data_IF_855631407986
#
_entry.id   IF_855631407986
#
_cell.length_a   1.000
_cell.length_b   1.000
_cell.length_c   1.000
_cell.angle_alpha   90.00
_cell.angle_beta   90.00
_cell.angle_gamma   90.00
#
_symmetry.space_group_name_H-M   'P 1'
#
loop_
_entity.id
_entity.type
_entity.pdbx_description
1 polymer ?
#
# COMPACT_ATOMS: atom_id res chain seq x y z
N UNK A 1 19.96 8.17 -10.54
CA UNK A 1 20.63 6.63 -9.80
C UNK A 1 21.88 7.53 -9.01
N UNK A 2 22.43 8.50 -9.47
CA UNK A 2 23.10 8.81 -8.86
C UNK A 2 23.09 9.70 -7.38
N UNK A 3 21.13 9.83 -7.05
CA UNK A 3 21.35 10.43 -5.48
C UNK A 3 21.41 8.80 -4.91
N UNK A 4 22.10 7.51 -5.25
CA UNK A 4 21.40 6.40 -4.15
C UNK A 4 20.26 5.49 -4.32
N UNK A 5 19.23 6.09 -4.97
CA UNK A 5 17.80 5.66 -4.53
C UNK A 5 17.95 4.21 -5.40
N UNK A 6 17.58 2.96 -4.96
CA UNK A 6 17.62 1.93 -5.26
C UNK A 6 16.43 1.14 -5.30
N UNK A 7 15.19 1.51 -4.60
CA UNK A 7 13.57 1.34 -4.46
C UNK A 7 12.77 2.44 -4.41
N UNK A 8 11.71 2.36 -4.73
CA UNK A 8 10.78 3.02 -4.75
C UNK A 8 9.06 2.31 -4.44
N UNK A 9 8.37 2.95 -3.63
CA UNK A 9 7.12 2.63 -3.39
C UNK A 9 6.37 3.80 -4.50
N UNK A 10 5.13 2.75 -5.08
CA UNK A 10 4.60 3.67 -5.70
C UNK A 10 2.74 3.51 -5.53
N UNK A 11 1.88 4.58 -5.28
CA UNK A 11 0.48 4.51 -5.23
C UNK A 11 -0.39 4.48 -6.67
N UNK A 12 -0.79 3.47 -6.84
CA UNK A 12 -1.46 3.15 -8.43
C UNK A 12 -2.56 2.57 -7.63
N UNK A 13 -4.48 2.92 -7.92
CA UNK A 13 -5.05 2.04 -7.71
C UNK A 13 -5.46 1.70 -8.52
N UNK A 14 -5.58 1.99 -9.96
CA UNK A 14 -6.37 1.29 -11.02
C UNK A 14 -5.30 2.03 -12.30
N UNK A 15 -6.02 1.07 -13.68
CA UNK A 15 -4.85 1.23 -14.91
C UNK A 15 -6.33 1.68 -15.49
N UNK A 16 -7.01 2.26 -15.30
CA UNK A 16 -8.58 3.21 -16.03
C UNK A 16 -7.63 4.60 -16.00
N UNK A 17 -7.53 5.14 -16.84
CA UNK A 17 -7.54 6.75 -17.06
C UNK A 17 -8.42 7.98 -16.26
N UNK A 18 -9.96 7.05 -16.78
CA UNK A 18 -10.77 8.41 -16.26
C UNK A 18 -10.91 7.87 -14.15
N UNK A 19 -10.66 6.63 -14.13
CA UNK A 19 -10.61 5.98 -12.46
C UNK A 19 -9.63 6.89 -11.54
N UNK A 20 -8.30 6.62 -12.67
CA UNK A 20 -7.44 7.25 -11.97
C UNK A 20 -7.12 9.01 -11.99
N UNK A 21 -7.98 9.48 -13.04
CA UNK A 21 -8.15 11.32 -13.00
C UNK A 21 -9.26 11.33 -11.37
N UNK A 22 -10.34 10.59 -11.25
CA UNK A 22 -10.89 10.74 -9.84
C UNK A 22 -10.58 10.18 -9.44
N UNK A 23 -9.71 8.83 -8.74
CA UNK A 23 -9.06 8.53 -7.53
C UNK A 23 -7.94 9.59 -7.12
N UNK A 24 -7.02 10.11 -8.20
CA UNK A 24 -5.74 10.52 -7.86
C UNK A 24 -6.39 12.39 -7.57
N UNK A 25 -7.40 12.85 -7.71
CA UNK A 25 -8.06 13.89 -8.13
C UNK A 25 -7.01 15.06 -8.89
N UNK A 26 -6.62 14.21 -10.14
CA UNK A 26 -6.14 14.94 -11.35
C UNK A 26 -4.91 14.32 -11.70
N UNK A 27 -4.02 14.32 -12.56
CA UNK A 27 -2.75 13.93 -12.78
C UNK A 27 -2.87 12.94 -14.22
N UNK A 28 -2.04 12.55 -15.05
CA UNK A 28 -2.05 11.73 -15.71
C UNK A 28 -1.66 10.49 -15.78
N UNK A 29 -2.15 9.49 -15.96
CA UNK A 29 -1.75 7.93 -15.87
C UNK A 29 -1.10 7.98 -16.79
N UNK A 30 -1.12 8.17 -17.94
CA UNK A 30 0.48 7.48 -19.02
C UNK A 30 1.89 8.34 -18.41
N UNK A 31 1.65 9.37 -18.16
CA UNK A 31 2.68 10.25 -17.32
C UNK A 31 3.26 9.62 -16.11
N UNK A 32 2.17 8.25 -15.40
CA UNK A 32 2.97 7.65 -14.20
C UNK A 32 3.35 6.35 -14.87
N UNK A 33 2.65 5.51 -15.27
CA UNK A 33 3.18 4.28 -15.92
C UNK A 33 4.52 4.64 -17.05
N UNK A 34 4.73 5.86 -17.55
CA UNK A 34 5.82 5.98 -18.25
C UNK A 34 7.30 6.20 -17.06
N UNK A 35 7.02 6.83 -16.26
CA UNK A 35 7.77 6.94 -14.99
C UNK A 35 8.61 6.04 -14.43
N UNK A 36 7.04 4.89 -14.17
CA UNK A 36 7.44 3.37 -13.78
C UNK A 36 8.41 2.50 -14.21
N UNK A 37 7.86 2.32 -16.19
CA UNK A 37 8.94 1.67 -17.02
C UNK A 37 10.13 2.00 -16.79
N UNK A 38 10.01 3.54 -16.80
CA UNK A 38 11.86 4.45 -16.65
C UNK A 38 12.70 3.69 -15.83
N UNK A 39 12.32 3.86 -14.66
CA UNK A 39 12.50 3.33 -13.06
C UNK A 39 13.04 1.72 -13.19
N UNK A 40 12.31 0.80 -13.99
CA UNK A 40 12.23 -0.64 -14.15
C UNK A 40 13.71 -0.58 -14.90
N UNK A 41 13.91 0.07 -16.28
CA UNK A 41 14.93 0.41 -16.89
C UNK A 41 16.23 0.57 -16.12
N UNK A 42 16.34 1.72 -15.00
CA UNK A 42 17.01 2.42 -14.64
C UNK A 42 17.28 0.99 -13.25
N UNK A 43 16.57 0.23 -13.17
CA UNK A 43 17.16 -1.49 -12.52
C UNK A 43 17.15 -0.82 -10.54
N UNK A 44 15.97 -0.04 -10.72
CA UNK A 44 15.32 0.64 -9.26
C UNK A 44 14.05 -0.36 -9.04
N UNK A 45 14.47 -1.24 -7.97
CA UNK A 45 13.07 -1.95 -7.77
C UNK A 45 12.48 -1.20 -6.56
N UNK A 46 10.74 -1.16 -7.89
CA UNK A 46 9.86 -0.74 -7.23
C UNK A 46 8.20 -1.84 -6.43
N UNK A 47 7.98 -1.48 -5.47
CA UNK A 47 6.74 -1.84 -5.30
C UNK A 47 5.12 -0.86 -4.96
N UNK A 48 4.38 -1.59 -5.98
CA UNK A 48 3.14 -0.68 -6.32
C UNK A 48 2.39 -0.81 -4.27
N UNK A 49 1.56 -0.07 -4.61
CA UNK A 49 0.70 -0.23 -3.15
C UNK A 49 -0.68 0.19 -4.09
N UNK A 50 -1.72 -0.93 -3.69
CA UNK A 50 -3.22 -0.39 -4.08
C UNK A 50 -4.07 -0.41 -2.47
N UNK A 51 -5.38 0.61 -2.66
CA UNK A 51 -6.04 0.15 -1.69
C UNK A 51 -6.92 -0.03 -2.28
N UNK A 52 -7.64 -1.29 -1.95
CA UNK A 52 -8.52 -1.63 -3.09
C UNK A 52 -10.33 -1.47 -2.28
N UNK A 53 -10.94 -1.02 -3.19
CA UNK A 53 -12.44 -0.33 -2.82
C UNK A 53 -13.08 -1.43 -3.43
N UNK A 54 -14.98 -1.47 -2.97
CA UNK A 54 -15.66 -2.37 -3.39
C UNK A 54 -16.69 -1.41 -4.29
N UNK A 55 -16.94 -0.27 -4.18
CA UNK A 55 -17.47 0.38 -5.62
C UNK A 55 -16.59 1.21 -6.30
N UNK A 56 -15.54 1.43 -5.93
CA UNK A 56 -14.06 2.56 -6.69
C UNK A 56 -13.72 1.53 -7.73
N UNK A 57 -12.81 0.81 -7.10
CA UNK A 57 -12.04 0.10 -8.19
C UNK A 57 -11.40 -1.75 -7.90
N UNK A 58 -12.70 -2.34 -7.29
CA UNK A 58 -12.80 -3.49 -7.40
C UNK A 58 -12.26 -4.38 -8.59
N UNK A 59 -12.85 -4.03 -9.49
CA UNK A 59 -12.38 -4.14 -10.87
C UNK A 59 -11.02 -4.03 -11.61
N UNK A 60 -10.32 -3.16 -10.50
CA UNK A 60 -8.89 -3.28 -10.87
C UNK A 60 -7.75 -3.65 -10.26
N UNK A 61 -8.64 -5.17 -9.26
CA UNK A 61 -7.70 -5.63 -8.32
C UNK A 61 -6.51 -6.54 -9.14
N UNK A 62 -7.60 -7.43 -10.39
CA UNK A 62 -6.63 -8.65 -11.50
C UNK A 62 -5.78 -7.78 -12.00
N UNK A 63 -7.05 -6.76 -12.97
CA UNK A 63 -5.77 -6.09 -13.99
C UNK A 63 -4.19 -5.48 -13.53
N UNK A 64 -4.43 -4.55 -12.33
CA UNK A 64 -3.22 -4.09 -11.66
C UNK A 64 -2.13 -5.38 -11.52
N UNK A 65 -2.72 -6.68 -10.92
CA UNK A 65 -1.80 -7.99 -10.50
C UNK A 65 -1.49 -7.96 -11.60
N UNK A 66 -1.90 -8.14 -12.82
CA UNK A 66 -1.69 -8.87 -13.73
C UNK A 66 -0.05 -7.73 -14.59
N UNK A 67 -0.27 -6.72 -14.32
CA UNK A 67 0.36 -5.52 -14.80
C UNK A 67 1.83 -5.82 -13.81
N UNK A 68 1.52 -6.01 -12.69
CA UNK A 68 2.86 -5.85 -11.60
C UNK A 68 3.43 -7.28 -12.17
N UNK A 69 2.96 -8.30 -12.47
CA UNK A 69 3.43 -9.38 -12.36
C UNK A 69 3.95 -9.58 -13.40
N UNK A 70 4.06 -9.11 -14.49
CA UNK A 70 4.48 -9.15 -15.76
C UNK A 70 5.86 -8.06 -15.94
N UNK A 71 6.00 -7.35 -15.28
CA UNK A 71 6.83 -6.86 -14.91
C UNK A 71 7.74 -7.12 -13.64
N UNK A 72 7.79 -8.02 -13.26
CA UNK A 72 8.32 -8.22 -12.07
C UNK A 72 8.31 -6.95 -10.72
N UNK A 73 7.16 -6.46 -11.00
CA UNK A 73 7.18 -5.57 -9.39
C UNK A 73 6.00 -6.33 -8.53
N UNK A 74 6.43 -6.12 -7.22
CA UNK A 74 5.49 -6.57 -5.98
C UNK A 74 4.22 -6.03 -5.85
N UNK A 75 3.07 -6.11 -6.34
CA UNK A 75 1.91 -5.77 -5.62
C UNK A 75 1.40 -5.72 -3.99
N UNK A 76 1.03 -4.25 -3.97
CA UNK A 76 0.47 -4.71 -2.77
C UNK A 76 -0.69 -4.00 -2.00
N UNK A 77 -1.59 -4.89 -2.04
CA UNK A 77 -2.87 -4.48 -1.58
C UNK A 77 -2.96 -3.94 -0.24
N UNK A 78 -3.63 -2.83 0.35
CA UNK A 78 -3.46 -2.23 1.41
C UNK A 78 -5.24 -2.61 1.93
N UNK A 79 -5.63 -2.67 2.93
CA UNK A 79 -6.97 -2.68 2.90
C UNK A 79 -7.53 -1.50 3.80
N UNK A 80 -8.42 -0.94 3.36
CA UNK A 80 -9.30 0.46 3.63
C UNK A 80 -9.03 0.15 5.64
N UNK A 81 -8.49 1.95 6.08
CA UNK A 81 -8.26 2.45 7.29
C UNK A 81 -9.42 2.92 7.30
N UNK A 82 -10.11 3.25 8.41
CA UNK A 82 -11.18 4.45 9.20
C UNK A 82 -10.52 5.35 9.39
N UNK A 83 -9.95 6.67 8.33
CA UNK A 83 -9.25 7.81 8.58
C UNK A 83 -10.16 8.67 7.77
N UNK A 84 -9.94 9.61 9.05
CA UNK A 84 -10.70 11.22 8.00
C UNK A 84 -12.12 11.29 7.61
N UNK A 85 -12.38 11.16 6.41
CA UNK A 85 -13.72 10.96 5.84
C UNK A 85 -14.43 9.83 5.93
N UNK A 86 -13.55 8.69 6.10
CA UNK A 86 -14.01 7.43 6.23
C UNK A 86 -14.22 7.16 7.59
N UNK A 87 -14.49 8.21 8.33
CA UNK A 87 -14.52 7.77 9.75
C UNK A 87 -16.47 7.46 10.06
N UNK A 88 -17.27 7.86 8.65
CA UNK A 88 -18.65 7.39 8.77
C UNK A 88 -18.95 5.87 8.45
N UNK A 89 -19.26 5.26 9.39
CA UNK A 89 -18.78 3.81 9.21
C UNK A 89 -19.70 3.51 7.91
N UNK A 90 -21.01 4.16 7.49
CA UNK A 90 -21.63 3.99 5.86
C UNK A 90 -20.76 3.87 4.67
N UNK A 91 -19.92 4.99 4.49
CA UNK A 91 -18.89 5.03 2.93
C UNK A 91 -17.89 3.85 3.85
N UNK A 92 -17.03 3.73 4.91
CA UNK A 92 -16.39 2.76 5.63
C UNK A 92 -17.21 0.93 4.83
N UNK A 93 -18.10 0.91 5.33
CA UNK A 93 -18.65 -0.75 5.51
C UNK A 93 -18.92 -0.79 3.41
N UNK A 94 -19.39 0.48 2.79
CA UNK A 94 -19.30 0.24 1.45
C UNK A 94 -18.30 0.08 0.49
N UNK A 95 -17.42 0.35 1.15
CA UNK A 95 -16.14 0.50 0.73
C UNK A 95 -15.02 -0.86 1.15
N UNK A 96 -15.07 -1.10 2.25
CA UNK A 96 -14.30 -1.92 2.75
C UNK A 96 -13.67 -3.71 2.00
N UNK A 97 -12.85 -3.65 2.00
CA UNK A 97 -13.00 -5.19 1.24
C UNK A 97 -11.44 -5.86 1.90
N UNK A 98 -12.44 -7.00 2.58
CA UNK A 98 -10.97 -7.66 3.47
C UNK A 98 -10.24 -8.37 2.68
N UNK A 99 -9.28 -8.94 3.21
CA UNK A 99 -7.62 -9.87 3.20
C UNK A 99 -9.09 -11.01 2.45
N UNK A 100 -9.51 -11.66 3.07
CA UNK A 100 -9.92 -12.96 2.42
C UNK A 100 -10.68 -12.15 1.53
N UNK A 101 -11.84 -11.80 1.23
CA UNK A 101 -12.15 -11.37 -0.43
C UNK A 101 -11.48 -11.20 -1.36
N UNK A 102 -10.32 -10.11 -1.19
CA UNK A 102 -8.76 -10.34 -2.00
C UNK A 102 -8.52 -11.54 -2.41
N UNK A 103 -7.82 -12.46 -1.55
CA UNK A 103 -7.46 -13.77 -1.71
C UNK A 103 -8.05 -14.36 -2.39
N UNK A 104 -9.99 -14.75 -2.45
CA UNK A 104 -10.77 -14.90 -2.83
C UNK A 104 -10.60 -14.63 -4.44
N UNK A 105 -11.10 -13.25 -4.61
CA UNK A 105 -10.42 -13.15 -5.92
C UNK A 105 -9.67 -13.04 -6.67
N UNK A 106 -8.21 -13.12 -6.83
CA UNK A 106 -6.94 -13.39 -6.90
C UNK A 106 -7.71 -14.74 -7.41
N UNK A 107 -7.66 -15.69 -6.23
CA UNK A 107 -7.91 -17.40 -6.36
C UNK A 107 -8.65 -17.33 -7.45
N UNK A 108 -9.31 -16.70 -8.45
CA UNK A 108 -10.33 -17.08 -9.38
C UNK A 108 -9.25 -17.12 -10.44
N UNK A 109 -8.32 -16.67 -10.54
CA UNK A 109 -7.25 -16.72 -11.99
C UNK A 109 -5.58 -17.47 -11.45
N UNK A 110 -4.94 -17.03 -10.05
CA UNK A 110 -4.06 -17.17 -9.82
C UNK A 110 -4.11 -18.20 -8.53
N UNK A 111 -3.26 -19.53 -8.98
CA UNK A 111 -2.71 -20.40 -7.46
C UNK A 111 -1.35 -19.43 -6.80
N UNK A 112 -1.97 -19.17 -5.55
CA UNK A 112 -0.74 -18.75 -4.60
C UNK A 112 -0.89 -19.69 -3.30
N UNK A 113 0.57 -19.18 -2.71
CA UNK A 113 1.04 -19.90 -1.51
C UNK A 113 1.04 -18.96 -0.75
N UNK A 114 0.96 -18.32 0.70
CA UNK A 114 1.65 -17.48 1.49
C UNK A 114 2.59 -18.23 2.32
N UNK A 115 3.71 -16.97 2.26
CA UNK A 115 5.33 -16.78 2.12
C UNK A 115 5.86 -16.24 3.95
N UNK A 116 6.99 -16.61 3.99
CA UNK A 116 7.79 -15.88 5.57
C UNK A 116 8.12 -14.60 4.88
N UNK A 117 7.98 -13.76 5.76
CA UNK A 117 8.24 -12.51 6.03
C UNK A 117 8.91 -12.27 6.84
N UNK A 118 9.73 -11.09 6.45
CA UNK A 118 10.62 -10.42 8.10
C UNK A 118 9.66 -10.14 8.97
N UNK A 119 10.11 -10.07 10.64
CA UNK A 119 9.53 -10.21 11.30
C UNK A 119 8.64 -8.81 11.71
N UNK A 120 9.51 -7.70 11.47
CA UNK A 120 8.46 -6.52 10.70
C UNK A 120 7.79 -5.92 9.72
N UNK A 121 7.50 -6.97 8.81
CA UNK A 121 7.01 -6.85 7.86
C UNK A 121 5.37 -6.99 7.76
N UNK A 122 5.16 -5.86 7.54
CA UNK A 122 3.65 -5.09 7.16
C UNK A 122 2.38 -6.20 6.55
N UNK A 123 3.29 -6.55 5.33
CA UNK A 123 2.80 -7.27 4.78
C UNK A 123 3.00 -8.62 4.57
N UNK A 124 1.24 -9.58 4.39
CA UNK A 124 1.09 -10.90 4.61
C UNK A 124 1.95 -11.26 3.10
N UNK A 125 2.62 -11.92 2.77
CA UNK A 125 3.23 -12.41 1.42
C UNK A 125 2.77 -13.30 0.92
N UNK A 126 2.77 -13.48 -0.80
CA UNK A 126 2.19 -14.66 -1.03
C UNK A 126 2.89 -14.72 -2.47
N UNK A 127 3.33 -15.96 -2.56
CA UNK A 127 4.08 -16.50 -3.88
C UNK A 127 2.96 -16.61 -5.33
N UNK A 128 3.18 -16.35 -6.25
CA UNK A 128 2.78 -16.54 -7.37
C UNK A 128 3.28 -17.65 -8.10
N UNK A 129 3.59 -18.89 -8.64
CA UNK A 129 4.26 -20.03 -9.14
C UNK A 129 4.32 -19.46 -10.40
N UNK A 130 5.97 -19.19 -10.56
CA UNK A 130 6.28 -18.94 -11.97
C UNK A 130 6.56 -17.31 -12.34
N UNK A 131 5.69 -16.34 -12.22
CA UNK A 131 4.97 -15.05 -12.08
C UNK A 131 5.71 -14.21 -11.18
N UNK A 132 5.85 -14.19 -9.63
CA UNK A 132 6.66 -13.51 -8.63
C UNK A 132 5.31 -13.13 -7.34
N UNK A 133 5.31 -12.21 -6.89
CA UNK A 133 4.74 -11.80 -5.60
C UNK A 133 3.71 -10.44 -5.52
N UNK A 134 2.56 -10.99 -4.71
CA UNK A 134 2.46 -10.04 -4.05
C UNK A 134 1.73 -10.05 -2.45
N UNK A 135 1.75 -8.61 -1.98
CA UNK A 135 1.31 -8.79 -0.48
C UNK A 135 -0.22 -8.14 -0.12
N UNK A 136 -0.41 -8.78 1.16
CA UNK A 136 -1.90 -7.99 1.24
C UNK A 136 -1.26 -7.35 2.83
N UNK A 137 -1.77 -5.74 2.85
CA UNK A 137 -1.42 -5.25 4.23
C UNK A 137 -3.04 -5.04 5.43
N UNK A 138 -3.20 -6.43 5.50
CA UNK A 138 -4.51 -6.49 6.51
C UNK A 138 -4.61 -6.00 7.98
N UNK A 139 -4.72 -4.50 7.62
CA UNK A 139 -4.59 -3.40 8.61
C UNK A 139 -6.13 -4.14 10.25
N UNK A 140 -7.04 -4.33 8.99
CA UNK A 140 -8.65 -4.89 10.17
C UNK A 140 -8.36 -6.26 9.85
N UNK A 141 -8.31 -6.87 8.95
CA UNK A 141 -9.03 -8.11 8.70
C UNK A 141 -7.26 -8.98 9.86
N UNK A 142 -6.17 -9.31 9.70
CA UNK A 142 -5.25 -9.70 9.89
C UNK A 142 -3.86 -8.65 10.68
N UNK A 143 -4.61 -8.11 12.09
CA UNK A 143 -3.75 -6.91 12.57
C UNK A 143 -2.81 -6.91 13.46
N UNK A 144 -1.15 -6.72 12.45
CA UNK A 144 0.36 -6.69 12.69
C UNK A 144 0.79 -6.16 14.10
N UNK A 145 0.00 -5.80 14.84
CA UNK A 145 0.22 -4.52 15.69
C UNK A 145 1.46 -4.99 16.62
N UNK A 146 1.60 -6.15 16.76
CA UNK A 146 2.21 -7.04 17.77
C UNK A 146 3.65 -7.37 17.43
N UNK A 147 4.20 -7.04 16.21
CA UNK A 147 5.15 -6.90 15.26
C UNK A 147 5.45 -5.39 14.69
N UNK A 148 4.66 -4.76 14.81
CA UNK A 148 4.69 -2.98 14.66
C UNK A 148 6.19 -2.31 15.22
N UNK A 149 6.67 -1.69 14.66
CA UNK A 149 8.01 -1.42 15.19
C UNK A 149 8.17 0.39 14.61
N UNK A 150 7.14 0.50 13.92
CA UNK A 150 7.03 2.04 13.39
C UNK A 150 6.69 2.95 14.46
N UNK A 151 7.50 4.46 14.82
CA UNK A 151 6.61 5.17 15.07
C UNK A 151 6.40 6.29 14.13
N UNK A 152 5.80 7.47 13.99
CA UNK A 152 5.55 8.97 13.09
C UNK A 152 5.39 10.02 14.11
N UNK A 153 6.22 10.77 13.47
CA UNK A 153 6.40 12.59 13.96
C UNK A 153 5.40 13.02 13.11
N UNK A 154 4.74 14.03 13.79
CA UNK A 154 4.23 15.11 12.66
C UNK A 154 5.08 16.41 12.72
N UNK A 155 4.57 17.31 11.69
CA UNK A 155 5.56 18.52 11.46
C UNK A 155 4.97 19.67 12.74
N UNK A 156 3.92 19.01 13.37
CA UNK A 156 3.69 20.34 15.05
C UNK A 156 4.28 19.40 16.57
N UNK A 157 5.45 18.36 16.02
CA UNK A 157 5.96 18.13 17.25
C UNK A 157 5.45 16.54 17.86
N UNK A 158 4.56 16.15 17.22
CA UNK A 158 4.11 14.86 17.87
C UNK A 158 3.97 13.58 17.57
N UNK A 159 4.31 12.64 18.49
CA UNK A 159 4.71 11.64 18.03
C UNK A 159 3.80 10.02 18.13
N UNK A 160 3.63 9.41 16.97
CA UNK A 160 2.14 8.88 17.02
C UNK A 160 2.87 7.25 17.03
N UNK A 161 2.38 6.37 18.02
CA UNK A 161 2.93 4.80 17.82
C UNK A 161 2.08 3.84 16.38
N UNK A 162 0.86 4.59 16.25
CA UNK A 162 0.00 3.91 15.14
C UNK A 162 -1.32 5.23 14.90
N UNK A 163 -1.19 5.51 13.47
CA UNK A 163 -2.19 6.00 12.42
C UNK A 163 -3.48 5.60 12.89
N UNK A 164 -4.36 4.72 12.83
CA UNK A 164 -5.58 4.39 13.69
C UNK A 164 -5.89 4.88 15.21
N UNK A 165 -5.02 5.17 15.84
CA UNK A 165 -5.14 5.60 17.09
C UNK A 165 -4.78 6.94 17.48
N UNK A 166 -5.51 7.89 17.81
CA UNK A 166 -5.52 9.13 18.28
C UNK A 166 -4.84 9.61 19.51
N UNK A 167 -4.12 8.54 20.33
CA UNK A 167 -3.21 8.26 21.35
C UNK A 167 -1.67 9.11 20.81
N UNK A 168 -1.23 10.30 21.38
CA UNK A 168 0.16 10.90 20.76
C UNK A 168 0.75 11.78 21.89
N UNK A 169 1.74 11.88 22.34
CA UNK A 169 2.60 12.23 22.95
C UNK A 169 3.49 13.64 22.35
N UNK A 170 3.33 14.38 22.79
CA UNK A 170 4.43 16.06 22.34
C UNK A 170 5.57 15.71 22.66
N UNK A 171 6.61 15.60 21.81
CA UNK A 171 8.18 15.40 21.83
C UNK A 171 8.72 16.38 21.22
N UNK A 172 8.13 18.03 20.88
CA UNK A 172 8.63 18.96 20.42
C UNK A 172 10.11 19.42 21.41
N UNK A 173 9.80 19.47 22.75
CA UNK A 173 10.58 20.44 23.95
C UNK A 173 11.94 19.40 23.07
N UNK A 174 12.21 17.92 23.04
CA UNK A 174 13.65 17.29 23.17
C UNK A 174 14.29 17.57 22.12
N UNK A 175 13.37 18.47 21.15
CA UNK A 175 14.70 18.69 19.62
C UNK A 175 15.24 19.85 20.08
N UNK A 176 14.92 20.73 20.89
CA UNK A 176 15.39 21.90 21.59
C UNK A 176 16.33 22.16 22.53
N UNK A 177 16.62 20.81 23.26
CA UNK A 177 18.00 20.80 24.23
C UNK A 177 19.14 20.83 23.28
N UNK A 178 20.19 21.65 23.57
CA UNK A 178 21.56 21.08 23.39
C UNK A 178 22.11 20.21 23.51
N UNK A 179 22.68 18.92 22.89
CA UNK A 179 23.04 17.74 23.32
C UNK A 179 24.55 18.35 23.49
N UNK A 180 24.90 18.71 24.64
CA UNK A 180 26.60 18.54 26.30
C UNK A 180 27.14 17.81 25.34
#
# INVERSE_FOLDING_TARGET
>A
VESGIKRLNISLDTLNPLRFKQIARGGDLETVLKGIERMLELGIAIKINMVPMRQSNQEDILPLLDYCLERGIELRYIELMRMGHLNQDSVYQSEFLSMQHLLDEIGTQYSFERTDAPFDSTAVRYKVPGKGYFGIIANESEPFCTSCTRLRLSSDGYLYGCLSNTARTYVGDLVDEPTD
#
